data_IF_136533445529
#
_entry.id   IF_136533445529
#
_cell.length_a   1.000
_cell.length_b   1.000
_cell.length_c   1.000
_cell.angle_alpha   90.00
_cell.angle_beta   90.00
_cell.angle_gamma   90.00
#
_symmetry.space_group_name_H-M   'P 1'
#
loop_
_entity.id
_entity.type
_entity.pdbx_description
1 polymer ?
#
# COMPACT_ATOMS: atom_id res chain seq x y z
N UNK A 1 6.50 3.25 21.28
CA UNK A 1 7.09 3.50 19.67
C UNK A 1 8.07 3.56 19.73
N UNK A 2 8.65 2.26 18.73
CA UNK A 2 9.75 2.06 18.47
C UNK A 2 10.46 3.21 17.30
N UNK A 3 11.96 3.68 17.01
CA UNK A 3 12.81 4.54 16.35
C UNK A 3 13.67 3.89 15.53
N UNK A 4 14.16 4.04 14.36
CA UNK A 4 15.35 3.60 14.11
C UNK A 4 15.71 5.02 13.46
N UNK A 5 17.04 5.50 13.10
CA UNK A 5 17.71 6.35 12.58
C UNK A 5 18.75 6.68 11.38
N UNK A 6 19.26 6.66 10.66
CA UNK A 6 20.11 6.92 9.86
C UNK A 6 20.82 8.53 9.38
N UNK A 7 22.09 8.91 8.70
CA UNK A 7 22.13 10.23 8.53
C UNK A 7 21.06 10.73 7.82
N UNK A 8 20.26 10.03 6.88
CA UNK A 8 19.20 10.86 6.23
C UNK A 8 17.94 10.82 6.29
N UNK A 9 17.53 9.80 7.31
CA UNK A 9 15.83 9.11 7.34
C UNK A 9 15.91 9.04 8.99
N UNK A 10 14.37 9.30 9.79
CA UNK A 10 14.40 8.97 10.83
C UNK A 10 12.24 7.80 11.02
N UNK A 11 12.66 6.85 10.89
CA UNK A 11 11.79 6.29 11.11
C UNK A 11 10.91 6.07 12.41
N UNK A 12 9.79 6.35 12.06
CA UNK A 12 9.22 5.77 13.72
C UNK A 12 8.14 4.50 13.95
N UNK A 13 7.94 3.62 14.46
CA UNK A 13 7.31 2.40 13.96
C UNK A 13 6.59 2.18 15.20
N UNK A 14 4.71 2.49 15.60
CA UNK A 14 3.91 1.92 16.61
C UNK A 14 3.71 0.27 16.64
N UNK A 15 3.96 -0.23 18.02
CA UNK A 15 3.68 -1.84 18.11
C UNK A 15 2.38 -2.24 17.81
N UNK A 16 1.38 -1.16 17.65
CA UNK A 16 0.33 -1.19 17.20
C UNK A 16 0.23 -1.28 15.86
N UNK A 17 -0.06 -2.48 15.01
CA UNK A 17 -0.44 -2.97 14.00
C UNK A 17 1.26 -3.06 13.63
N UNK A 18 2.33 -2.54 13.84
CA UNK A 18 3.70 -2.17 13.68
C UNK A 18 3.76 -1.11 12.14
N UNK A 19 2.77 -0.72 12.64
CA UNK A 19 2.72 0.77 11.73
C UNK A 19 3.25 2.13 11.40
N UNK A 20 3.90 1.77 10.60
CA UNK A 20 4.83 3.08 10.43
C UNK A 20 3.96 4.39 10.79
N UNK A 21 4.55 5.14 12.03
CA UNK A 21 3.86 6.53 12.03
C UNK A 21 4.45 7.59 11.83
N UNK A 22 5.84 7.25 11.53
CA UNK A 22 6.51 8.75 11.01
C UNK A 22 7.70 7.89 10.03
N UNK A 23 7.94 8.69 8.91
CA UNK A 23 9.42 8.82 7.61
C UNK A 23 9.60 10.25 7.37
N UNK A 24 10.71 10.69 8.32
CA UNK A 24 11.54 12.26 8.14
C UNK A 24 12.24 12.06 7.49
N UNK A 25 12.40 12.78 6.22
CA UNK A 25 13.63 13.09 5.50
C UNK A 25 14.42 13.94 6.39
N UNK A 26 16.06 13.76 6.48
CA UNK A 26 16.32 14.77 7.99
C UNK A 26 17.41 15.91 7.16
N UNK A 27 17.26 15.55 5.58
CA UNK A 27 17.78 16.70 4.95
C UNK A 27 16.99 18.27 4.78
N UNK A 28 15.61 18.18 4.64
CA UNK A 28 14.64 19.18 4.43
C UNK A 28 13.55 18.71 5.87
N UNK A 29 14.32 18.09 6.59
CA UNK A 29 12.79 17.83 8.06
C UNK A 29 11.34 17.67 7.86
N UNK A 30 11.31 17.00 6.14
CA UNK A 30 10.13 16.92 5.96
C UNK A 30 9.99 15.40 5.99
N UNK A 31 8.48 15.28 6.77
CA UNK A 31 7.00 14.26 7.03
C UNK A 31 6.99 13.24 5.71
N UNK A 32 7.25 12.18 5.49
CA UNK A 32 7.34 11.92 3.98
C UNK A 32 5.63 11.09 4.23
N UNK A 33 5.20 10.12 5.54
CA UNK A 33 3.54 9.76 5.94
C UNK A 33 3.23 10.36 5.83
N UNK A 34 2.00 10.15 5.34
CA UNK A 34 0.87 10.89 5.81
C UNK A 34 0.57 10.85 7.73
N UNK A 35 0.10 12.35 8.17
CA UNK A 35 -0.34 12.22 9.28
C UNK A 35 -1.37 11.65 9.99
N UNK A 36 -1.98 11.35 9.29
CA UNK A 36 -3.81 10.33 10.15
C UNK A 36 -4.57 11.13 10.56
N UNK A 37 -4.70 12.69 9.42
CA UNK A 37 -5.77 13.15 9.98
C UNK A 37 -7.01 12.42 9.82
N UNK A 38 -8.14 12.29 10.85
CA UNK A 38 -9.28 11.74 11.44
C UNK A 38 -10.85 12.13 10.21
N UNK A 39 -10.36 13.57 9.76
CA UNK A 39 -11.56 13.97 8.77
C UNK A 39 -11.48 13.27 7.63
N UNK A 40 -10.20 12.39 7.01
CA UNK A 40 -9.73 12.33 5.90
C UNK A 40 -9.45 10.70 6.34
N UNK A 41 -8.97 10.60 6.33
CA UNK A 41 -8.10 9.00 7.02
C UNK A 41 -7.77 8.99 8.32
N UNK A 42 -7.57 8.05 9.29
CA UNK A 42 -6.86 8.18 10.09
C UNK A 42 -5.87 6.68 10.05
N UNK A 43 -5.79 5.93 9.17
CA UNK A 43 -4.57 4.97 9.31
C UNK A 43 -3.05 6.05 8.48
N UNK A 44 -2.09 5.59 8.30
CA UNK A 44 -0.86 5.78 8.09
C UNK A 44 -0.27 5.10 6.91
N UNK A 45 0.33 3.93 7.59
CA UNK A 45 0.74 2.59 6.45
C UNK A 45 0.88 1.18 7.69
N UNK A 46 -0.79 0.61 7.05
CA UNK A 46 -0.90 -0.48 7.91
C UNK A 46 -0.78 -1.51 7.12
N UNK A 47 -0.33 -2.70 7.49
CA UNK A 47 -0.58 -4.14 7.41
C UNK A 47 -1.43 -4.55 7.26
N UNK A 48 -1.64 -5.31 5.98
CA UNK A 48 -2.76 -5.93 5.36
C UNK A 48 -2.73 -7.37 5.41
N UNK A 49 -3.34 -8.36 6.44
CA UNK A 49 -3.41 -9.95 6.37
C UNK A 49 -4.14 -10.27 7.30
N UNK A 50 -4.98 -11.54 6.83
CA UNK A 50 -4.47 -12.35 5.83
C UNK A 50 -5.25 -12.18 4.36
N UNK A 51 -6.03 -10.96 4.24
CA UNK A 51 -6.45 -9.92 2.90
C UNK A 51 -6.42 -9.21 2.79
N UNK A 52 -6.16 -8.39 1.11
CA UNK A 52 -6.16 -7.10 1.25
C UNK A 52 -7.37 -6.82 0.27
N UNK A 53 -7.92 -5.44 0.54
CA UNK A 53 -9.44 -5.35 0.42
C UNK A 53 -10.17 -5.80 1.19
N UNK A 54 -11.62 -6.35 -0.05
CA UNK A 54 -12.81 -6.84 1.01
C UNK A 54 -13.21 -8.15 0.47
N UNK A 55 -13.75 -9.01 0.88
CA UNK A 55 -14.64 -9.78 0.19
C UNK A 55 -16.31 -9.59 0.15
N UNK A 56 -16.45 -10.33 -1.23
CA UNK A 56 -17.96 -10.38 -1.37
C UNK A 56 -18.87 -11.00 -0.07
N UNK A 57 -19.60 -9.68 0.05
CA UNK A 57 -20.49 -9.66 1.73
C UNK A 57 -19.41 -10.33 2.48
N UNK A 58 -18.50 -9.88 2.96
CA UNK A 58 -17.49 -9.97 3.86
C UNK A 58 -17.03 -11.43 4.00
N UNK A 59 -17.50 -12.63 3.16
CA UNK A 59 -17.27 -13.95 2.90
C UNK A 59 -16.49 -14.67 1.75
N UNK A 60 -15.88 -15.56 2.39
CA UNK A 60 -14.86 -16.96 1.85
C UNK A 60 -15.43 -17.76 2.15
N UNK A 61 -14.79 -18.52 1.32
CA UNK A 61 -15.25 -19.73 1.48
C UNK A 61 -13.95 -21.02 1.02
N UNK A 62 -13.83 -21.96 2.17
CA UNK A 62 -12.64 -22.69 1.86
C UNK A 62 -12.83 -24.16 2.45
N UNK A 63 -12.82 -25.03 1.56
CA UNK A 63 -13.09 -26.42 1.80
C UNK A 63 -14.58 -26.81 2.28
N UNK A 64 -15.46 -25.50 1.83
CA UNK A 64 -17.03 -26.22 1.93
C UNK A 64 -17.54 -25.16 3.35
N UNK A 65 -16.16 -24.67 3.91
CA UNK A 65 -16.89 -23.85 4.60
C UNK A 65 -16.81 -22.51 4.63
N UNK A 66 -17.82 -21.66 5.56
CA UNK A 66 -17.60 -19.94 5.02
C UNK A 66 -16.89 -19.45 6.27
N UNK A 67 -16.16 -18.42 5.89
CA UNK A 67 -15.19 -17.98 6.39
C UNK A 67 -15.48 -16.45 6.69
N UNK A 68 -15.80 -15.46 7.93
CA UNK A 68 -16.11 -13.84 7.82
C UNK A 68 -14.60 -13.32 8.12
N UNK A 69 -13.86 -12.35 7.22
CA UNK A 69 -12.61 -12.07 7.61
C UNK A 69 -13.15 -10.90 7.02
N UNK A 70 -12.16 -9.49 8.35
CA UNK A 70 -12.92 -8.01 7.81
C UNK A 70 -12.15 -7.42 6.94
N UNK A 71 -12.57 -6.49 6.43
CA UNK A 71 -11.19 -5.95 4.94
C UNK A 71 -10.49 -5.49 5.82
N UNK A 72 -9.52 -5.80 4.83
CA UNK A 72 -7.73 -5.78 5.03
C UNK A 72 -7.79 -6.43 6.28
N UNK A 73 -8.20 -7.69 6.50
CA UNK A 73 -7.42 -8.81 7.80
C UNK A 73 -7.67 -8.03 8.78
N UNK A 74 -7.18 -8.80 9.91
CA UNK A 74 -7.14 -7.98 11.50
C UNK A 74 -5.42 -7.84 11.87
N UNK A 75 -4.74 -7.49 11.21
CA UNK A 75 -3.22 -8.04 12.10
C UNK A 75 -3.25 -6.19 11.92
N UNK A 76 -3.80 -5.22 11.43
CA UNK A 76 -3.37 -3.84 11.52
C UNK A 76 -3.94 -3.14 12.83
N UNK A 77 -5.09 -4.01 13.44
CA UNK A 77 -5.61 -3.67 14.49
C UNK A 77 -5.27 -4.55 16.05
N UNK A 78 -4.35 -5.01 15.77
CA UNK A 78 -3.52 -5.73 16.97
C UNK A 78 -2.29 -5.32 17.43
N UNK A 79 -2.23 -5.61 18.53
CA UNK A 79 -0.15 -5.24 19.11
C UNK A 79 0.84 -6.34 18.42
N UNK A 80 1.62 -6.32 17.70
CA UNK A 80 2.48 -6.95 17.49
C UNK A 80 3.66 -7.21 18.63
N UNK A 81 4.76 -8.14 18.98
CA UNK A 81 5.75 -8.86 19.75
C UNK A 81 6.82 -7.78 18.94
N UNK A 82 7.83 -7.16 19.41
CA UNK A 82 9.08 -6.74 19.19
C UNK A 82 9.77 -7.56 19.40
N UNK A 83 10.72 -7.75 17.69
CA UNK A 83 11.56 -8.97 18.23
C UNK A 83 13.14 -8.42 18.61
N UNK A 84 13.46 -7.45 17.70
CA UNK A 84 15.06 -6.95 17.52
C UNK A 84 14.77 -5.70 16.72
N UNK A 85 16.28 -5.42 17.68
CA UNK A 85 16.37 -4.19 16.04
C UNK A 85 17.74 -3.74 16.30
N UNK A 86 18.80 -3.88 15.15
CA UNK A 86 19.49 -3.95 15.14
C UNK A 86 20.07 -2.36 14.42
N UNK A 87 21.21 -1.70 14.02
CA UNK A 87 21.95 -1.21 14.14
C UNK A 87 21.04 -0.22 13.10
N UNK A 88 20.66 -1.25 11.80
CA UNK A 88 20.01 -0.88 10.55
C UNK A 88 18.26 -0.96 10.12
N UNK A 89 18.11 -1.84 11.56
CA UNK A 89 16.60 -2.65 11.84
C UNK A 89 15.81 -2.35 12.32
N UNK A 90 14.86 -2.99 12.25
CA UNK A 90 13.29 -3.25 13.59
C UNK A 90 12.31 -4.30 13.30
N UNK A 91 12.63 -5.36 13.87
CA UNK A 91 11.80 -6.32 13.11
C UNK A 91 10.44 -6.63 14.62
N UNK A 92 9.31 -7.16 13.74
CA UNK A 92 8.01 -7.25 14.63
C UNK A 92 7.36 -8.33 14.33
N UNK A 93 6.55 -8.87 15.07
CA UNK A 93 5.98 -10.57 14.79
C UNK A 93 4.74 -10.30 15.23
N UNK A 94 4.05 -11.20 15.06
CA UNK A 94 2.81 -11.51 15.19
C UNK A 94 1.93 -12.89 15.00
N UNK A 95 1.45 -13.57 15.83
CA UNK A 95 1.13 -15.10 15.54
C UNK A 95 -0.58 -14.95 15.33
N UNK A 96 -1.34 -15.90 15.14
CA UNK A 96 -2.70 -16.46 14.94
C UNK A 96 -3.73 -16.30 16.52
N UNK A 97 -4.39 -15.92 17.12
CA UNK A 97 -4.95 -16.27 17.73
C UNK A 97 -6.02 -17.22 17.91
N UNK A 98 -6.63 -17.59 18.83
CA UNK A 98 -7.82 -18.97 18.66
C UNK A 98 -8.73 -17.85 17.94
N UNK A 99 -8.99 -16.65 18.21
CA UNK A 99 -10.52 -16.30 17.86
C UNK A 99 -10.31 -16.27 16.15
N UNK A 100 -8.97 -15.68 15.58
CA UNK A 100 -8.91 -15.23 14.44
C UNK A 100 -8.64 -16.80 13.58
N UNK A 101 -8.39 -18.27 14.56
CA UNK A 101 -8.09 -19.01 13.92
C UNK A 101 -9.68 -19.45 13.47
N UNK A 102 -10.95 -19.03 13.96
CA UNK A 102 -11.80 -19.57 13.60
C UNK A 102 -12.33 -18.80 12.39
N UNK A 103 -12.04 -17.28 12.36
CA UNK A 103 -11.91 -16.84 10.76
C UNK A 103 -11.17 -16.97 9.57
N UNK A 104 -9.81 -17.73 10.20
CA UNK A 104 -8.78 -17.94 8.83
C UNK A 104 -8.00 -19.39 9.64
N UNK A 105 -8.54 -20.55 9.53
CA UNK A 105 -8.09 -21.76 9.64
C UNK A 105 -6.87 -21.81 9.71
N UNK A 106 -5.63 -21.18 9.93
CA UNK A 106 -4.26 -21.45 9.72
C UNK A 106 -3.76 -20.97 10.49
N UNK A 107 -2.87 -21.61 11.75
CA UNK A 107 -1.89 -21.21 12.38
C UNK A 107 -0.96 -20.40 11.45
N UNK A 108 -0.84 -19.18 11.77
CA UNK A 108 0.96 -18.58 11.24
C UNK A 108 1.25 -17.53 11.75
N UNK A 109 2.55 -17.34 11.22
CA UNK A 109 3.55 -16.51 11.88
C UNK A 109 3.93 -15.34 10.63
N UNK A 110 3.15 -14.26 11.15
CA UNK A 110 3.81 -13.15 10.22
C UNK A 110 5.03 -12.12 10.91
N UNK A 111 5.86 -12.02 10.06
CA UNK A 111 6.73 -10.61 10.66
C UNK A 111 7.32 -10.04 9.54
N UNK A 112 7.38 -8.95 10.24
CA UNK A 112 7.71 -7.25 8.99
C UNK A 112 9.17 -6.89 9.58
N UNK A 113 10.36 -7.18 8.52
CA UNK A 113 11.35 -6.49 9.41
C UNK A 113 11.50 -4.12 8.34
N UNK A 114 11.72 -3.61 9.14
CA UNK A 114 11.89 -2.27 8.44
C UNK A 114 13.26 -2.27 8.48
N UNK A 115 14.02 -1.46 7.08
CA UNK A 115 15.49 -1.79 7.26
C UNK A 115 15.99 0.01 6.60
N UNK A 116 16.45 0.58 6.92
CA UNK A 116 16.75 2.06 6.97
C UNK A 116 18.55 1.83 5.87
N UNK A 117 18.51 2.19 4.78
CA UNK A 117 19.52 2.18 3.83
C UNK A 117 19.76 3.58 3.57
N UNK A 118 21.01 4.57 3.43
CA UNK A 118 20.92 5.57 2.93
C UNK A 118 19.87 6.37 3.18
N UNK A 119 18.89 6.74 1.96
CA UNK A 119 17.60 7.33 1.58
C UNK A 119 16.58 6.73 1.47
N UNK A 120 16.54 4.93 1.64
CA UNK A 120 15.93 3.92 1.04
C UNK A 120 15.18 3.59 2.51
N UNK A 121 13.71 3.34 3.19
CA UNK A 121 12.86 2.20 3.42
C UNK A 121 12.79 1.23 3.33
N UNK A 122 13.51 -0.10 3.45
CA UNK A 122 12.78 -1.74 2.90
C UNK A 122 11.82 -2.10 4.07
N UNK A 123 10.74 -2.15 3.32
CA UNK A 123 10.00 -3.63 4.31
C UNK A 123 9.78 -4.49 3.82
N UNK A 124 10.10 -5.64 4.40
CA UNK A 124 10.14 -7.13 4.42
C UNK A 124 9.14 -7.70 5.17
N UNK A 125 8.23 -8.41 4.45
CA UNK A 125 6.65 -8.86 4.86
C UNK A 125 7.49 -10.68 4.89
N UNK A 126 7.02 -11.57 5.77
CA UNK A 126 7.72 -12.48 5.96
C UNK A 126 6.53 -13.22 6.44
N UNK A 127 5.61 -14.73 5.60
CA UNK A 127 4.93 -15.28 5.91
C UNK A 127 4.89 -16.88 6.40
N UNK A 128 5.04 -16.96 7.25
CA UNK A 128 5.29 -18.77 7.99
C UNK A 128 3.92 -19.27 8.04
N UNK A 129 3.46 -20.61 7.25
CA UNK A 129 2.33 -21.36 7.69
C UNK A 129 2.87 -22.55 8.82
N UNK A 130 2.11 -22.32 9.60
CA UNK A 130 2.60 -23.26 10.80
C UNK A 130 1.52 -24.46 11.00
N UNK A 131 0.85 -24.04 9.71
CA UNK A 131 0.22 -26.11 9.60
C UNK A 131 1.16 -27.14 9.14
N UNK A 132 1.15 -27.85 9.68
CA UNK A 132 2.15 -29.01 9.51
C UNK A 132 1.20 -30.22 7.96
N UNK A 133 -0.04 -29.73 8.05
CA UNK A 133 -0.82 -30.49 7.10
C UNK A 133 -1.88 -30.00 5.84
N UNK A 134 -1.81 -28.38 5.77
CA UNK A 134 -2.38 -27.66 4.73
C UNK A 134 -1.61 -26.83 4.44
N UNK A 135 -2.08 -26.59 3.29
CA UNK A 135 -1.54 -25.07 2.18
C UNK A 135 -2.65 -24.11 2.84
N UNK A 136 -1.90 -23.17 3.31
CA UNK A 136 -2.12 -21.90 3.54
C UNK A 136 -2.81 -20.71 2.23
N UNK A 137 -4.06 -20.33 2.29
CA UNK A 137 -4.19 -19.25 1.21
C UNK A 137 -4.34 -17.79 1.81
N UNK A 138 -3.73 -17.07 0.92
CA UNK A 138 -3.27 -15.78 1.88
C UNK A 138 -3.16 -14.78 1.12
N UNK A 139 -3.46 -13.01 1.04
CA UNK A 139 -2.85 -12.41 0.67
C UNK A 139 -1.99 -11.45 1.81
N UNK A 140 -0.98 -10.64 1.30
CA UNK A 140 -0.51 -9.92 2.39
C UNK A 140 0.15 -8.47 1.36
N UNK A 141 -0.26 -7.27 2.18
CA UNK A 141 -0.16 -6.47 1.70
C UNK A 141 1.00 -4.56 2.78
N UNK A 142 1.19 -3.79 2.04
CA UNK A 142 1.12 -2.51 3.05
C UNK A 142 0.33 -1.82 1.97
N UNK A 143 0.07 -1.01 2.99
CA UNK A 143 -0.92 0.36 2.78
C UNK A 143 -0.27 1.81 2.86
N UNK A 144 1.03 1.97 2.49
CA UNK A 144 1.09 3.28 2.81
C UNK A 144 0.77 4.53 2.11
N UNK A 145 0.64 5.60 2.91
CA UNK A 145 0.20 6.76 2.99
C UNK A 145 1.38 8.25 2.39
N UNK A 146 1.52 8.80 1.85
CA UNK A 146 2.48 9.64 1.04
C UNK A 146 1.63 11.39 1.58
N UNK A 147 2.66 11.87 2.11
CA UNK A 147 2.27 13.30 2.34
C UNK A 147 2.89 14.24 0.76
N UNK A 148 1.79 14.64 0.19
CA UNK A 148 2.26 15.30 -0.74
C UNK A 148 2.64 16.80 -0.69
N UNK A 149 3.81 16.97 -1.11
CA UNK A 149 4.80 18.19 -0.71
C UNK A 149 3.79 19.54 -1.11
N UNK A 150 2.86 19.45 -2.40
CA UNK A 150 2.20 20.73 -2.63
C UNK A 150 1.13 20.50 -2.76
N UNK A 151 0.45 19.51 -1.89
CA UNK A 151 -1.14 19.51 -1.44
C UNK A 151 -1.63 20.87 -0.44
N UNK A 152 -2.72 21.58 -0.82
CA UNK A 152 -3.28 22.39 -0.02
C UNK A 152 -4.56 21.93 -0.26
N UNK A 153 -5.65 22.18 0.62
CA UNK A 153 -7.25 21.80 0.67
C UNK A 153 -8.05 22.36 0.09
N UNK A 154 -7.51 23.89 -0.73
CA UNK A 154 -7.99 25.00 -1.46
C UNK A 154 -8.01 24.55 -2.32
N UNK A 155 -8.53 23.11 -3.18
CA UNK A 155 -8.86 22.78 -4.36
C UNK A 155 -8.25 22.99 -5.38
N UNK A 156 -6.96 23.38 -5.38
CA UNK A 156 -5.49 22.84 -6.65
C UNK A 156 -6.27 21.61 -7.06
N UNK A 157 -6.70 21.81 -8.34
CA UNK A 157 -7.01 20.37 -9.38
C UNK A 157 -5.95 19.64 -9.68
N UNK A 158 -4.74 19.69 -9.36
CA UNK A 158 -3.67 18.61 -9.31
C UNK A 158 -2.40 18.87 -8.34
N UNK A 159 -2.70 17.94 -7.58
CA UNK A 159 -1.21 18.33 -6.30
C UNK A 159 0.25 17.94 -6.33
N UNK A 160 0.19 17.02 -8.18
CA UNK A 160 1.59 16.25 -8.16
C UNK A 160 0.95 15.56 -9.62
N UNK A 161 2.31 14.56 -9.88
CA UNK A 161 2.10 13.57 -10.73
C UNK A 161 2.45 11.82 -10.27
N UNK A 162 2.12 10.81 -11.05
CA UNK A 162 2.32 9.54 -10.72
C UNK A 162 3.28 9.77 -12.29
N UNK A 163 4.15 8.41 -12.20
CA UNK A 163 5.25 8.13 -13.02
C UNK A 163 5.18 6.35 -12.70
N UNK A 164 4.86 5.59 -13.81
CA UNK A 164 4.75 4.50 -13.52
C UNK A 164 6.25 3.66 -14.06
N UNK A 165 6.92 2.57 -13.46
CA UNK A 165 8.04 2.13 -13.73
C UNK A 165 7.51 0.20 -14.06
N UNK A 166 7.29 -0.34 -15.14
CA UNK A 166 7.18 -1.26 -15.75
C UNK A 166 6.34 -1.12 -17.37
N UNK A 167 5.45 -2.10 -17.58
CA UNK A 167 4.57 -2.06 -18.44
C UNK A 167 3.49 -2.26 -18.30
N UNK A 168 2.58 -1.16 -17.95
CA UNK A 168 0.99 -0.56 -17.75
C UNK A 168 0.19 -1.08 -18.74
N UNK A 169 -0.63 -1.70 -19.07
CA UNK A 169 -1.57 -2.02 -20.43
C UNK A 169 -2.90 -1.95 -19.77
N UNK A 170 -3.56 -2.29 -18.81
CA UNK A 170 -4.84 -2.13 -18.39
C UNK A 170 -5.14 -2.49 -17.12
N UNK A 171 -6.33 -1.68 -16.41
CA UNK A 171 -6.85 -1.70 -15.06
C UNK A 171 -7.73 -2.67 -14.67
N UNK A 172 -7.71 -3.19 -13.39
CA UNK A 172 -9.12 -3.79 -13.13
C UNK A 172 -9.69 -2.42 -12.51
N UNK A 173 -10.66 -2.84 -11.82
CA UNK A 173 -11.79 -1.64 -11.52
C UNK A 173 -12.50 -2.05 -10.60
N UNK A 174 -12.70 -1.67 -9.24
CA UNK A 174 -13.44 -2.33 -7.84
C UNK A 174 -14.75 -1.35 -8.23
N UNK A 175 -15.50 -2.67 -8.23
CA UNK A 175 -16.86 -2.62 -7.99
C UNK A 175 -17.72 -2.04 -7.20
N UNK A 176 -19.48 -1.94 -6.75
CA UNK A 176 -19.76 -1.07 -5.78
C UNK A 176 -19.46 -1.78 -4.23
N UNK A 177 -19.07 -3.26 -4.43
CA UNK A 177 -18.85 -3.90 -2.54
C UNK A 177 -17.64 -4.13 -2.71
N UNK A 178 -16.77 -2.83 -3.26
CA UNK A 178 -15.27 -2.99 -3.21
C UNK A 178 -14.71 -3.91 -3.79
N UNK A 179 -15.35 -5.27 -4.21
CA UNK A 179 -14.29 -6.41 -5.56
C UNK A 179 -14.05 -5.44 -6.57
N UNK A 180 -12.97 -6.84 -6.60
CA UNK A 180 -12.58 -6.72 -8.44
C UNK A 180 -13.76 -7.08 -9.41
N UNK A 181 -13.57 -6.16 -10.52
CA UNK A 181 -14.84 -6.84 -11.48
C UNK A 181 -13.63 -7.48 -12.57
N UNK A 182 -13.92 -7.71 -12.80
CA UNK A 182 -13.58 -9.00 -14.23
C UNK A 182 -13.16 -8.14 -15.57
N UNK A 183 -14.36 -7.23 -15.62
CA UNK A 183 -13.39 -6.22 -16.67
C UNK A 183 -12.42 -5.46 -16.66
N UNK A 184 -11.84 -5.30 -17.94
CA UNK A 184 -10.61 -5.12 -17.74
C UNK A 184 -11.10 -3.50 -18.64
N UNK A 185 -9.69 -2.04 -18.26
CA UNK A 185 -10.39 -1.01 -18.97
C UNK A 185 -8.83 -0.80 -19.52
N UNK A 186 -8.63 -0.62 -20.74
CA UNK A 186 -7.51 0.07 -21.15
C UNK A 186 -7.23 1.29 -20.72
N UNK A 187 -5.84 1.23 -20.51
CA UNK A 187 -4.87 2.98 -20.16
C UNK A 187 -5.37 3.21 -21.71
N UNK A 188 -6.24 4.79 -21.58
CA UNK A 188 -6.29 5.70 -21.63
C UNK A 188 -7.06 6.49 -20.15
N UNK A 189 -6.52 7.36 -19.50
CA UNK A 189 -7.07 7.70 -18.25
C UNK A 189 -7.96 8.89 -17.71
N UNK A 190 -8.59 8.96 -18.60
CA UNK A 190 -10.32 9.27 -18.94
C UNK A 190 -10.68 9.71 -20.30
N UNK A 191 -12.10 9.44 -19.96
CA UNK A 191 -12.80 9.73 -21.32
C UNK A 191 -12.85 11.34 -21.62
N UNK A 192 -12.58 12.60 -20.62
CA UNK A 192 -12.70 13.67 -20.60
C UNK A 192 -11.56 14.46 -20.85
N UNK A 193 -10.33 13.67 -20.73
CA UNK A 193 -8.88 13.77 -21.10
C UNK A 193 -8.58 14.35 -22.76
N UNK A 194 -9.85 14.70 -23.46
CA UNK A 194 -9.61 14.46 -24.82
C UNK A 194 -8.12 16.11 -25.34
N UNK A 195 -7.40 15.85 -24.10
CA UNK A 195 -6.16 16.33 -24.69
C UNK A 195 -4.76 16.26 -24.67
N UNK A 196 -4.53 16.92 -25.63
CA UNK A 196 -2.97 16.35 -25.91
C UNK A 196 -1.74 15.46 -25.10
N UNK A 197 -2.07 15.54 -23.70
CA UNK A 197 -1.75 14.79 -23.16
C UNK A 197 -1.85 13.19 -22.67
N UNK A 198 -2.69 12.74 -23.26
CA UNK A 198 -3.39 11.45 -23.51
C UNK A 198 -2.77 10.85 -24.56
N UNK A 199 -2.25 11.77 -25.59
CA UNK A 199 -1.58 11.26 -26.58
C UNK A 199 -0.14 10.99 -26.56
N UNK A 200 0.05 11.83 -25.81
CA UNK A 200 1.72 12.16 -25.50
C UNK A 200 1.98 10.81 -24.28
N UNK A 201 1.18 10.19 -23.94
CA UNK A 201 1.00 9.18 -23.10
C UNK A 201 1.12 7.84 -23.67
N UNK A 202 0.45 7.61 -24.64
CA UNK A 202 0.70 6.64 -25.89
C UNK A 202 1.81 6.65 -26.47
N UNK A 203 2.45 7.35 -26.81
CA UNK A 203 3.66 7.79 -28.14
C UNK A 203 5.03 7.76 -26.95
N UNK A 204 4.98 7.98 -25.70
CA UNK A 204 6.78 8.37 -24.80
C UNK A 204 7.14 7.28 -23.76
N UNK A 205 6.08 6.40 -23.47
CA UNK A 205 6.69 5.29 -22.81
C UNK A 205 6.89 5.75 -21.20
N UNK A 206 6.58 7.30 -20.51
CA UNK A 206 6.97 8.05 -19.66
C UNK A 206 6.18 9.14 -19.25
N UNK A 207 4.63 8.73 -19.30
CA UNK A 207 3.99 9.62 -19.22
C UNK A 207 3.31 10.12 -17.71
N UNK A 208 3.19 11.06 -17.68
CA UNK A 208 3.18 11.16 -16.16
C UNK A 208 1.38 11.44 -16.01
N UNK A 209 0.89 10.74 -14.62
CA UNK A 209 -0.72 10.66 -14.83
C UNK A 209 -0.70 12.17 -13.58
N UNK A 210 -1.96 12.81 -13.42
CA UNK A 210 -2.04 13.93 -12.26
C UNK A 210 -2.63 13.16 -11.11
N UNK A 211 -2.12 14.00 -10.14
CA UNK A 211 -2.65 13.09 -8.90
C UNK A 211 -3.49 14.43 -8.47
N UNK A 212 -5.17 14.36 -9.56
CA UNK A 212 -5.93 14.98 -8.32
C UNK A 212 -7.40 14.12 -8.19
N UNK A 213 -8.65 15.04 -8.14
CA UNK A 213 -9.82 14.09 -7.62
C UNK A 213 -10.32 13.53 -8.97
N UNK A 214 -9.74 14.05 -10.05
CA UNK A 214 -10.63 13.25 -11.46
C UNK A 214 -9.86 11.58 -11.26
N UNK A 215 -8.54 11.89 -11.11
CA UNK A 215 -7.93 10.97 -11.44
C UNK A 215 -7.97 9.52 -10.89
N UNK A 216 -8.90 9.66 -9.55
CA UNK A 216 -9.39 8.65 -8.35
C UNK A 216 -11.35 8.79 -8.80
N UNK A 217 -11.91 9.52 -9.27
CA UNK A 217 -12.98 10.03 -9.20
C UNK A 217 -14.23 7.96 -9.32
N UNK A 218 -13.15 6.92 -10.07
CA UNK A 218 -13.91 5.95 -10.31
C UNK A 218 -12.81 4.50 -9.27
N UNK A 219 -12.72 5.37 -8.17
CA UNK A 219 -12.09 3.98 -7.25
C UNK A 219 -10.74 4.62 -7.63
N UNK A 220 -9.84 3.35 -7.35
CA UNK A 220 -8.83 3.06 -6.96
C UNK A 220 -8.38 3.06 -8.40
N UNK A 221 -6.78 2.82 -8.87
CA UNK A 221 -6.26 2.17 -10.13
C UNK A 221 -5.23 1.14 -9.69
N UNK A 222 -5.89 -0.33 -10.07
CA UNK A 222 -5.74 -1.47 -10.17
C UNK A 222 -4.94 -2.06 -10.65
N UNK A 223 -3.27 -2.42 -10.86
CA UNK A 223 -2.80 -3.19 -11.58
C UNK A 223 -2.84 -4.17 -11.20
N UNK A 224 -2.79 -5.78 -12.24
CA UNK A 224 -2.71 -6.73 -11.69
C UNK A 224 -1.08 -7.40 -12.64
N UNK A 225 -1.10 -8.32 -12.57
CA UNK A 225 0.30 -9.46 -13.48
C UNK A 225 1.40 -8.72 -13.75
N UNK A 226 1.67 -7.92 -11.85
CA UNK A 226 3.21 -7.22 -12.60
C UNK A 226 3.21 -6.45 -13.38
N UNK A 227 2.13 -5.67 -13.90
CA UNK A 227 2.34 -4.38 -14.85
C UNK A 227 3.52 -3.24 -14.14
N UNK A 228 2.91 -3.06 -12.92
CA UNK A 228 3.81 -1.90 -12.04
C UNK A 228 4.91 -2.85 -11.24
N UNK A 229 5.97 -2.47 -11.74
CA UNK A 229 7.42 -2.01 -10.55
C UNK A 229 7.01 -1.37 -9.45
N UNK A 230 7.54 -0.28 -9.85
CA UNK A 230 7.59 0.81 -9.16
C UNK A 230 6.60 2.33 -9.83
N UNK A 231 6.61 3.17 -8.45
CA UNK A 231 5.62 4.65 -8.67
C UNK A 231 6.66 5.38 -8.19
N UNK A 232 7.02 6.43 -9.06
CA UNK A 232 7.16 7.75 -8.57
C UNK A 232 6.39 8.78 -8.21
N UNK A 233 6.35 9.80 -7.65
CA UNK A 233 5.54 10.52 -6.84
C UNK A 233 6.33 11.77 -7.03
N UNK A 234 5.49 12.65 -7.71
CA UNK A 234 6.71 13.78 -8.42
C UNK A 234 5.79 14.98 -8.06
N UNK A 235 5.99 16.08 -7.12
CA UNK A 235 5.68 17.22 -7.50
C UNK A 235 5.56 18.10 -8.69
N UNK A 236 4.52 19.31 -8.51
CA UNK A 236 3.85 20.02 -9.54
C UNK A 236 4.90 20.95 -10.81
N UNK A 237 6.55 20.42 -10.10
CA UNK A 237 7.54 21.35 -10.83
C UNK A 237 8.03 19.66 -11.59
N UNK A 238 7.63 18.72 -11.42
CA UNK A 238 7.80 17.32 -11.80
C UNK A 238 9.28 16.46 -11.14
N UNK A 239 9.71 17.27 -10.45
CA UNK A 239 10.77 16.72 -9.38
C UNK A 239 10.66 15.63 -8.63
N UNK A 240 11.18 14.51 -8.59
CA UNK A 240 11.04 13.64 -7.76
C UNK A 240 11.16 13.81 -6.18
N UNK A 241 9.69 12.93 -5.37
CA UNK A 241 9.43 13.75 -4.10
C UNK A 241 9.63 12.17 -3.60
N UNK A 242 8.94 11.09 -4.21
CA UNK A 242 9.10 9.56 -3.72
C UNK A 242 9.49 8.44 -4.61
N UNK A 243 9.79 7.20 -4.35
CA UNK A 243 9.74 6.38 -5.30
C UNK A 243 9.64 5.02 -4.21
N UNK A 244 8.27 4.64 -4.83
CA UNK A 244 7.65 3.39 -4.13
C UNK A 244 7.97 1.99 -4.90
N UNK A 245 8.66 0.95 -4.73
CA UNK A 245 8.66 -0.24 -5.00
C UNK A 245 8.05 -1.67 -4.58
N UNK A 246 7.75 -2.43 -5.32
CA UNK A 246 7.46 -3.54 -4.53
C UNK A 246 7.61 -5.14 -5.49
N UNK A 247 7.89 -6.10 -4.95
CA UNK A 247 7.68 -7.32 -5.78
C UNK A 247 6.36 -7.61 -5.92
N UNK A 248 5.32 -6.90 -5.29
CA UNK A 248 3.81 -7.62 -5.04
C UNK A 248 3.49 -7.73 -6.84
N UNK A 249 2.85 -9.01 -7.01
CA UNK A 249 2.07 -8.69 -8.28
C UNK A 249 0.77 -7.64 -8.62
N UNK A 250 0.23 -7.49 -7.43
CA UNK A 250 -0.95 -6.49 -7.57
C UNK A 250 -0.74 -5.02 -7.04
N UNK A 251 -0.90 -3.63 -7.63
CA UNK A 251 -0.79 -2.68 -6.98
C UNK A 251 -2.13 -2.12 -7.40
N UNK A 252 -2.60 -1.16 -5.94
CA UNK A 252 -3.65 -0.57 -5.63
C UNK A 252 -2.98 1.31 -5.22
N UNK A 253 -4.20 1.91 -6.30
CA UNK A 253 -2.97 3.52 -6.07
C UNK A 253 -4.46 4.41 -6.08
N UNK A 254 -4.55 4.95 -4.99
CA UNK A 254 -5.71 5.50 -4.62
C UNK A 254 -5.85 6.62 -3.69
#
# INVERSE_FOLDING_TARGET
MYALQNAALRLEVSARGAEIQSLVDLTDGREIIWHGDATCWNGRSPLLFPITGGLWNGTCRLDGRSYQIPKHGFVRRRDWQFVEQGEDFIRFAIENTDEELKQFPWPYRLEVTYTLRERTLRTDLRVTNRSHHSSMWFQVGAHPALNLRDWTPDGQRVAGFLRFEGAPRDLLRAGSQGCIEPARVPIPWSKNLQTLAALAFHQMGNALVPIGVDTFANEALIFDARQVEAVEVLDRKRRRYARVASSAPVWLIW
#
